data_IF_179853491277
#
_entry.id   IF_179853491277
#
_cell.length_a   1.000
_cell.length_b   1.000
_cell.length_c   1.000
_cell.angle_alpha   90.00
_cell.angle_beta   90.00
_cell.angle_gamma   90.00
#
_symmetry.space_group_name_H-M   'P 1'
#
loop_
_entity.id
_entity.type
_entity.pdbx_description
1 polymer ?
#
# COMPACT_ATOMS: atom_id res chain seq x y z
N UNK A 1 7.82 64.60 13.26
CA UNK A 1 6.68 64.66 11.93
C UNK A 1 7.20 63.10 11.56
N UNK A 2 6.45 62.17 11.43
CA UNK A 2 6.38 61.40 9.62
C UNK A 2 8.06 60.38 9.68
N UNK A 3 7.53 59.07 9.63
CA UNK A 3 6.50 58.54 9.03
C UNK A 3 7.65 56.60 8.87
N UNK A 4 6.64 55.65 8.99
CA UNK A 4 7.26 54.16 8.99
C UNK A 4 7.75 53.91 7.96
N UNK A 5 8.47 52.60 7.68
CA UNK A 5 8.30 51.45 6.78
C UNK A 5 9.36 50.39 7.44
N UNK A 6 8.60 49.06 8.16
CA UNK A 6 7.96 48.04 7.45
C UNK A 6 9.21 47.02 6.92
N UNK A 7 9.48 46.10 8.57
CA UNK A 7 10.11 44.69 7.68
C UNK A 7 9.56 43.95 6.42
N UNK A 8 10.08 43.66 5.65
CA UNK A 8 9.89 42.82 4.63
C UNK A 8 11.62 41.52 4.73
N UNK A 9 11.51 40.32 4.58
CA UNK A 9 10.53 39.16 4.54
C UNK A 9 11.51 38.01 4.25
N UNK A 10 10.81 37.14 5.57
CA UNK A 10 11.20 35.67 5.72
C UNK A 10 10.19 34.66 4.87
N UNK A 11 10.59 34.63 3.36
CA UNK A 11 9.73 33.85 2.53
C UNK A 11 10.03 33.60 1.21
N UNK A 12 11.68 33.23 0.99
CA UNK A 12 12.29 33.30 -0.58
C UNK A 12 12.73 31.87 -0.47
N UNK A 13 13.24 31.21 0.37
CA UNK A 13 14.16 30.24 0.91
C UNK A 13 13.35 28.45 0.29
N UNK A 14 12.14 28.49 1.05
CA UNK A 14 11.46 27.37 0.61
C UNK A 14 11.14 26.79 -0.87
N UNK A 15 11.06 27.67 -1.69
CA UNK A 15 9.68 28.17 -2.57
C UNK A 15 10.44 27.41 -4.16
N UNK A 16 12.18 27.43 -4.14
CA UNK A 16 12.70 27.11 -4.86
C UNK A 16 13.06 25.74 -4.97
N UNK A 17 13.22 24.71 -3.78
CA UNK A 17 13.56 23.47 -3.53
C UNK A 17 12.19 22.79 -4.24
N UNK A 18 10.89 23.26 -4.36
CA UNK A 18 9.80 22.36 -5.04
C UNK A 18 9.99 22.37 -6.68
N UNK A 19 10.83 23.32 -7.13
CA UNK A 19 10.45 22.70 -8.66
C UNK A 19 11.99 22.26 -9.39
N UNK A 20 12.90 21.34 -8.94
CA UNK A 20 13.66 20.78 -9.77
C UNK A 20 13.75 19.34 -9.01
N UNK A 21 12.69 18.35 -8.59
CA UNK A 21 12.98 17.03 -8.51
C UNK A 21 12.58 16.37 -10.29
N UNK A 22 14.02 15.86 -10.23
CA UNK A 22 13.89 14.91 -11.49
C UNK A 22 12.55 14.34 -11.45
N UNK A 23 12.10 14.18 -12.95
CA UNK A 23 10.76 13.14 -13.28
C UNK A 23 10.94 11.72 -12.34
N UNK A 24 12.27 11.29 -13.10
CA UNK A 24 12.29 10.01 -11.97
C UNK A 24 12.66 9.99 -10.39
N UNK A 25 12.73 11.07 -10.09
CA UNK A 25 12.78 10.97 -8.77
C UNK A 25 10.99 10.91 -8.13
N UNK A 26 11.03 10.33 -7.50
CA UNK A 26 9.69 10.07 -6.49
C UNK A 26 9.64 11.22 -6.06
N UNK A 27 8.89 12.30 -6.12
CA UNK A 27 8.20 13.21 -5.08
C UNK A 27 7.86 12.03 -4.10
N UNK A 28 8.47 12.06 -3.09
CA UNK A 28 7.91 10.68 -1.86
C UNK A 28 6.38 11.38 -2.32
N UNK A 29 5.49 10.29 -3.12
CA UNK A 29 3.73 10.46 -3.07
C UNK A 29 3.68 10.73 -1.49
N UNK A 30 2.81 12.01 -1.43
CA UNK A 30 2.85 12.35 -0.04
C UNK A 30 1.87 11.21 1.12
N UNK A 31 2.54 11.13 1.62
CA UNK A 31 2.03 10.19 3.20
C UNK A 31 1.05 9.09 2.67
N UNK A 32 1.19 7.90 1.54
CA UNK A 32 0.14 6.77 2.32
C UNK A 32 0.35 6.55 3.51
N UNK A 33 0.47 6.89 4.80
CA UNK A 33 0.80 6.53 6.17
C UNK A 33 -0.67 5.44 6.66
N UNK A 34 -1.39 4.54 5.40
CA UNK A 34 -1.67 3.75 5.45
C UNK A 34 -1.06 2.63 6.13
N UNK A 35 -1.64 2.53 7.80
CA UNK A 35 -1.06 1.26 8.26
C UNK A 35 -1.96 0.25 9.03
N UNK A 36 -2.17 -0.70 8.27
CA UNK A 36 -3.07 -2.03 8.25
C UNK A 36 -2.58 -2.53 9.41
N UNK A 37 -4.08 -2.38 10.54
CA UNK A 37 -4.27 -2.61 11.63
C UNK A 37 -5.12 -4.30 11.37
N UNK A 38 -4.19 -5.36 12.27
CA UNK A 38 -4.25 -6.20 12.10
C UNK A 38 -4.08 -7.43 13.67
N UNK A 39 -5.07 -8.19 13.89
CA UNK A 39 -4.96 -9.00 14.97
C UNK A 39 -4.71 -10.43 14.73
N UNK A 40 -3.50 -10.72 15.62
CA UNK A 40 -3.03 -12.70 15.35
C UNK A 40 -4.76 -13.70 15.38
N UNK A 41 -4.38 -14.33 14.41
CA UNK A 41 -6.02 -15.55 14.82
C UNK A 41 -5.12 -16.85 14.37
N UNK A 42 -6.34 -17.35 15.58
CA UNK A 42 -5.80 -19.02 16.11
C UNK A 42 -6.23 -19.79 15.01
N UNK A 43 -7.52 -19.77 14.65
CA UNK A 43 -8.23 -20.78 13.95
C UNK A 43 -8.28 -20.20 12.19
N UNK A 44 -7.77 -21.31 11.60
CA UNK A 44 -7.92 -21.09 9.80
C UNK A 44 -9.23 -22.42 9.43
N UNK A 45 -9.56 -22.02 8.22
CA UNK A 45 -10.55 -22.69 7.92
C UNK A 45 -11.69 -21.95 7.21
N UNK A 46 -12.70 -22.63 6.06
CA UNK A 46 -13.76 -22.08 5.65
C UNK A 46 -15.11 -21.12 6.21
N UNK A 47 -15.18 -21.99 7.31
CA UNK A 47 -16.26 -21.66 8.19
C UNK A 47 -15.51 -20.54 9.37
N UNK A 48 -14.50 -20.13 9.78
CA UNK A 48 -14.28 -19.49 10.71
C UNK A 48 -14.13 -18.04 9.87
N UNK A 49 -13.12 -18.50 8.32
CA UNK A 49 -13.05 -17.31 7.66
C UNK A 49 -14.18 -16.45 7.08
N UNK A 50 -15.38 -17.08 7.28
CA UNK A 50 -17.06 -16.39 7.12
C UNK A 50 -17.35 -15.92 7.98
N UNK A 51 -17.41 -16.18 9.27
CA UNK A 51 -17.57 -15.74 10.55
C UNK A 51 -16.77 -14.33 10.65
N UNK A 52 -15.42 -14.57 10.30
CA UNK A 52 -14.86 -12.83 10.25
C UNK A 52 -15.15 -11.93 9.45
N UNK A 53 -15.46 -12.30 8.38
CA UNK A 53 -16.51 -11.50 7.43
C UNK A 53 -18.02 -11.11 7.47
N UNK A 54 -18.90 -11.74 8.24
CA UNK A 54 -19.93 -11.75 9.12
C UNK A 54 -19.55 -10.45 9.95
N UNK A 55 -18.59 -10.59 10.73
CA UNK A 55 -18.16 -9.56 12.20
C UNK A 55 -17.42 -8.41 10.83
N UNK A 56 -17.75 -8.29 9.62
CA UNK A 56 -16.51 -7.21 8.97
C UNK A 56 -15.25 -6.69 8.89
N UNK A 57 -14.26 -8.40 9.04
CA UNK A 57 -13.57 -8.51 9.06
C UNK A 57 -12.62 -9.15 8.17
N UNK A 58 -11.75 -9.06 7.55
CA UNK A 58 -10.99 -9.79 6.51
C UNK A 58 -9.88 -10.96 7.19
N UNK A 59 -10.15 -12.20 6.70
CA UNK A 59 -9.23 -13.20 6.82
C UNK A 59 -7.58 -12.43 6.09
N UNK A 60 -6.02 -12.43 6.95
CA UNK A 60 -5.05 -12.20 6.11
C UNK A 60 -4.35 -13.07 6.43
N UNK A 61 -2.99 -13.29 5.70
CA UNK A 61 -1.72 -14.18 6.05
C UNK A 61 -0.86 -13.06 5.41
N UNK A 62 0.25 -13.49 6.53
CA UNK A 62 1.79 -12.69 6.75
C UNK A 62 2.29 -13.94 6.66
N UNK A 63 3.33 -13.53 5.15
CA UNK A 63 4.18 -14.51 4.60
C UNK A 63 5.76 -14.05 5.08
N UNK A 64 6.45 -14.97 5.47
CA UNK A 64 8.15 -14.28 5.75
C UNK A 64 8.47 -14.73 4.94
N UNK A 65 9.73 -14.30 3.93
CA UNK A 65 10.80 -15.40 3.31
C UNK A 65 11.70 -16.03 4.05
N UNK A 66 11.95 -17.09 4.02
CA UNK A 66 13.19 -17.96 4.08
C UNK A 66 15.22 -17.37 3.51
N UNK A 67 14.86 -16.61 2.80
CA UNK A 67 15.98 -16.04 1.99
C UNK A 67 15.51 -14.90 1.37
N UNK A 68 16.96 -13.99 1.28
CA UNK A 68 16.95 -13.53 0.26
C UNK A 68 16.60 -12.55 -1.30
N UNK A 69 16.36 -14.14 -1.94
CA UNK A 69 16.38 -14.33 -3.09
C UNK A 69 14.54 -14.47 -3.20
N UNK A 70 14.64 -13.69 -4.75
CA UNK A 70 12.89 -14.34 -5.34
C UNK A 70 12.91 -15.50 -6.06
N UNK A 71 12.61 -16.29 -4.77
CA UNK A 71 12.05 -17.93 -5.06
C UNK A 71 12.62 -18.86 -3.66
N UNK A 72 13.33 -18.05 -2.59
CA UNK A 72 13.17 -18.94 -1.52
C UNK A 72 12.12 -18.89 -0.82
N UNK A 73 11.91 -19.93 -0.52
CA UNK A 73 10.22 -20.78 0.02
C UNK A 73 10.02 -19.78 1.79
N UNK A 74 8.70 -19.90 1.57
CA UNK A 74 8.16 -19.30 2.47
C UNK A 74 8.74 -19.94 4.09
N UNK A 75 8.84 -19.00 4.88
CA UNK A 75 9.84 -19.77 6.25
C UNK A 75 8.91 -19.52 7.53
N UNK A 76 8.04 -18.06 7.34
CA UNK A 76 6.89 -18.54 8.67
C UNK A 76 5.48 -18.11 7.43
N UNK A 77 4.24 -18.47 8.44
CA UNK A 77 2.79 -18.08 7.59
C UNK A 77 2.54 -17.31 9.32
N UNK A 78 2.37 -16.45 9.37
CA UNK A 78 1.11 -15.82 10.56
C UNK A 78 0.03 -15.90 10.12
N UNK A 79 -1.00 -16.05 10.54
CA UNK A 79 -2.43 -15.84 10.50
C UNK A 79 -2.86 -14.85 11.36
N UNK A 80 -3.40 -13.60 10.07
CA UNK A 80 -3.45 -12.25 10.64
C UNK A 80 -5.19 -12.35 10.14
N UNK A 81 -6.21 -11.10 10.86
CA UNK A 81 -7.31 -10.57 10.75
C UNK A 81 -7.06 -9.33 10.64
N UNK A 82 -7.81 -8.52 9.42
CA UNK A 82 -7.78 -7.36 9.33
C UNK A 82 -9.08 -6.64 9.16
N UNK A 83 -8.95 -5.11 9.25
CA UNK A 83 -10.60 -4.71 9.57
C UNK A 83 -10.80 -4.13 7.58
N UNK A 84 -12.28 -4.65 7.35
CA UNK A 84 -13.05 -4.54 6.04
C UNK A 84 -12.81 -3.30 5.76
N UNK A 85 -13.43 -2.27 6.76
CA UNK A 85 -13.27 -0.67 6.22
C UNK A 85 -12.25 -0.19 5.62
N UNK A 86 -11.05 -0.46 6.62
CA UNK A 86 -10.00 0.10 6.32
C UNK A 86 -9.01 0.10 5.00
N UNK A 87 -9.26 -1.52 4.78
CA UNK A 87 -9.00 -2.20 3.79
C UNK A 87 -9.65 -2.00 2.18
N UNK A 88 -10.91 -1.46 2.42
CA UNK A 88 -11.92 -0.31 1.51
C UNK A 88 -11.63 0.91 0.67
N UNK A 89 -11.16 1.42 1.79
CA UNK A 89 -10.45 2.58 1.87
C UNK A 89 -9.09 2.53 1.33
N UNK A 90 -8.33 2.09 1.45
CA UNK A 90 -7.20 1.78 0.86
C UNK A 90 -7.15 1.49 -0.40
N UNK A 91 -7.70 0.41 -1.00
CA UNK A 91 -8.00 -0.15 -2.44
C UNK A 91 -9.10 1.30 -2.98
N UNK A 92 -9.20 1.85 -2.71
CA UNK A 92 -10.22 3.27 -3.26
C UNK A 92 -9.37 4.03 -3.76
N UNK A 93 -8.51 4.67 -2.51
CA UNK A 93 -7.29 5.51 -2.28
C UNK A 93 -6.37 5.48 -3.35
N UNK A 94 -5.44 4.06 -3.13
CA UNK A 94 -4.71 3.38 -4.02
C UNK A 94 -4.57 2.45 -5.18
N UNK A 95 -4.43 2.89 -6.19
CA UNK A 95 -4.84 2.25 -7.00
C UNK A 95 -3.68 1.59 -7.72
N UNK A 96 -2.43 1.38 -6.94
CA UNK A 96 -1.00 1.10 -7.30
C UNK A 96 -1.18 0.07 -5.44
N UNK A 97 -2.15 -0.33 -4.85
CA UNK A 97 -2.13 -0.96 -3.93
C UNK A 97 -0.89 -2.33 -3.82
N UNK A 98 -1.13 -3.21 -4.73
CA UNK A 98 -0.09 -4.46 -4.64
C UNK A 98 1.08 -3.89 -5.01
N UNK A 99 1.82 -2.90 -5.49
CA UNK A 99 3.13 -2.35 -6.46
C UNK A 99 3.13 -1.45 -5.07
N UNK A 100 2.61 -1.42 -3.81
CA UNK A 100 2.94 -0.36 -2.48
C UNK A 100 3.26 -0.91 -1.58
N UNK A 101 4.44 -0.64 -0.93
CA UNK A 101 4.49 -1.29 0.67
C UNK A 101 4.02 -0.33 1.61
N UNK A 102 3.17 -1.34 2.31
CA UNK A 102 2.67 -0.61 3.67
C UNK A 102 2.75 -0.95 4.87
N UNK A 103 2.44 -0.54 6.36
CA UNK A 103 3.00 -0.73 7.32
C UNK A 103 2.27 -1.52 8.03
N UNK A 104 2.45 -2.60 8.12
CA UNK A 104 1.19 -3.33 9.49
C UNK A 104 1.86 -3.25 10.73
N UNK A 105 0.50 -3.03 11.83
CA UNK A 105 0.10 -2.93 13.02
C UNK A 105 -0.65 -4.20 13.57
N UNK A 106 0.02 -5.31 14.03
CA UNK A 106 -0.25 -6.08 14.95
C UNK A 106 -0.55 -6.22 15.98
N UNK A 107 -1.99 -5.88 16.50
CA UNK A 107 -2.79 -5.52 18.01
C UNK A 107 -2.98 -7.08 18.37
N UNK A 108 -2.37 -7.13 20.01
CA UNK A 108 -2.38 -8.40 20.97
C UNK A 108 -4.11 -8.30 20.78
N UNK A 109 -4.78 -7.76 20.59
CA UNK A 109 -6.61 -8.31 20.73
C UNK A 109 -6.80 -7.10 20.25
N UNK A 110 -8.30 -7.61 20.06
CA UNK A 110 -9.88 -6.45 19.25
C UNK A 110 -9.63 -5.24 20.02
N UNK A 111 -9.59 -5.22 21.45
CA UNK A 111 -9.48 -4.04 22.05
C UNK A 111 -8.56 -3.48 22.44
N UNK A 112 -7.30 -4.13 22.26
CA UNK A 112 -6.30 -4.03 22.98
C UNK A 112 -5.56 -3.07 22.05
N UNK A 113 -4.98 -1.62 22.75
CA UNK A 113 -3.86 -1.02 21.79
C UNK A 113 -2.42 -1.33 21.65
N UNK A 114 -1.91 -2.13 22.76
CA UNK A 114 -0.84 -2.73 22.33
C UNK A 114 -0.22 -3.72 21.19
N UNK A 115 0.30 -3.47 20.38
CA UNK A 115 1.23 -3.63 19.11
C UNK A 115 2.05 -4.56 19.54
N UNK A 116 1.95 -5.60 19.32
CA UNK A 116 2.74 -6.79 19.07
C UNK A 116 3.90 -6.95 18.05
N UNK A 117 3.49 -6.87 16.79
CA UNK A 117 4.72 -6.32 15.67
C UNK A 117 4.05 -5.74 14.51
N UNK A 118 5.26 -5.04 14.68
CA UNK A 118 5.38 -4.03 13.37
C UNK A 118 5.94 -4.35 12.40
N UNK A 119 5.93 -4.54 11.32
CA UNK A 119 6.66 -4.24 9.98
C UNK A 119 6.58 -3.70 8.79
N UNK A 120 7.02 -3.30 7.73
CA UNK A 120 7.13 -3.22 6.52
C UNK A 120 6.69 -4.36 5.58
N UNK A 121 5.29 -4.27 5.22
CA UNK A 121 4.53 -5.28 4.21
C UNK A 121 4.71 -5.10 2.99
N UNK A 122 4.40 -5.79 1.73
CA UNK A 122 4.09 -6.09 0.53
C UNK A 122 2.95 -6.99 0.30
N UNK A 123 1.83 -6.07 -0.20
CA UNK A 123 0.48 -6.75 -0.81
C UNK A 123 0.70 -7.37 -1.96
N UNK A 124 0.74 -8.67 -1.78
CA UNK A 124 0.66 -9.86 -2.96
C UNK A 124 -0.85 -10.03 -3.82
N UNK A 125 -1.54 -10.44 -3.00
CA UNK A 125 -3.02 -10.72 -3.80
C UNK A 125 -3.92 -10.47 -2.93
N UNK A 126 -5.03 -9.52 -3.22
CA UNK A 126 -5.77 -9.48 -2.65
C UNK A 126 -7.36 -10.38 -3.51
N UNK A 127 -7.73 -11.32 -3.09
CA UNK A 127 -8.71 -11.80 -3.27
C UNK A 127 -10.19 -11.64 -3.25
N UNK A 128 -10.35 -10.51 -4.34
CA UNK A 128 -11.91 -10.26 -4.16
C UNK A 128 -12.92 -10.84 -4.96
N UNK A 129 -14.14 -11.20 -4.66
CA UNK A 129 -15.42 -12.25 -4.65
C UNK A 129 -15.77 -11.05 -6.38
N UNK A 130 -15.77 -11.59 -7.62
CA UNK A 130 -16.04 -11.13 -8.59
C UNK A 130 -17.64 -10.73 -8.84
N UNK A 131 -18.56 -11.26 -7.83
CA UNK A 131 -19.83 -11.14 -8.17
C UNK A 131 -20.44 -10.31 -7.48
N UNK A 132 -19.75 -10.37 -5.77
CA UNK A 132 -20.36 -9.53 -4.62
C UNK A 132 -19.19 -7.85 -4.74
N UNK A 133 -18.35 -8.10 -4.92
CA UNK A 133 -17.03 -7.15 -5.13
C UNK A 133 -16.06 -6.97 -3.47
N UNK A 134 -16.77 -7.97 -2.41
CA UNK A 134 -16.29 -8.04 -1.18
C UNK A 134 -15.07 -8.94 -1.13
N UNK A 135 -14.15 -8.57 -0.46
CA UNK A 135 -12.84 -8.89 0.10
C UNK A 135 -13.05 -10.29 0.45
N UNK A 136 -12.23 -11.22 0.01
CA UNK A 136 -12.47 -12.55 0.95
C UNK A 136 -11.00 -12.75 1.03
N UNK A 137 -10.03 -12.21 0.96
CA UNK A 137 -8.56 -12.68 1.79
C UNK A 137 -7.13 -11.68 1.24
N UNK A 138 -6.52 -11.42 2.04
CA UNK A 138 -5.85 -10.42 1.91
C UNK A 138 -3.75 -11.33 2.07
N UNK A 139 -3.07 -11.27 1.15
CA UNK A 139 -1.90 -11.76 1.32
C UNK A 139 -0.69 -10.85 0.91
N UNK A 140 0.25 -10.99 2.48
CA UNK A 140 1.22 -10.20 2.31
C UNK A 140 2.32 -10.44 2.54
N UNK A 141 3.41 -10.33 2.11
CA UNK A 141 4.89 -10.78 2.01
C UNK A 141 5.24 -9.57 2.66
N UNK A 142 6.35 -9.96 4.00
CA UNK A 142 7.08 -8.94 4.86
C UNK A 142 8.39 -8.77 3.94
N UNK A 143 8.33 -7.28 4.00
CA UNK A 143 9.03 -6.40 3.04
C UNK A 143 10.55 -5.87 4.29
N UNK A 144 11.67 -6.66 4.80
CA UNK A 144 12.21 -6.49 5.41
C UNK A 144 13.34 -5.69 4.37
N UNK A 145 14.51 -4.99 5.04
CA UNK A 145 15.93 -4.07 4.04
C UNK A 145 16.46 -5.48 3.36
N UNK A 146 16.59 -5.26 2.14
CA UNK A 146 17.67 -6.19 1.51
C UNK A 146 16.70 -7.81 0.91
N UNK A 147 15.32 -7.86 1.24
CA UNK A 147 14.84 -9.08 0.35
C UNK A 147 14.48 -8.12 -0.92
N UNK A 148 14.63 -9.21 -1.75
CA UNK A 148 13.90 -9.31 -3.09
C UNK A 148 13.03 -9.58 -3.22
N UNK A 149 11.92 -8.99 -3.61
CA UNK A 149 10.46 -9.31 -4.15
C UNK A 149 9.92 -9.14 -5.30
N UNK A 150 9.57 -10.35 -6.13
CA UNK A 150 8.58 -10.35 -7.21
C UNK A 150 7.46 -9.45 -7.33
N UNK A 151 7.48 -8.46 -7.62
CA UNK A 151 6.26 -7.51 -7.49
C UNK A 151 5.73 -7.09 -8.98
N UNK A 152 4.58 -7.24 -9.53
CA UNK A 152 4.13 -6.94 -10.36
C UNK A 152 3.38 -5.01 -10.37
N UNK A 153 4.43 -4.42 -11.54
CA UNK A 153 4.08 -3.05 -11.71
C UNK A 153 3.34 -2.61 -12.94
N UNK A 154 1.82 -1.60 -12.32
CA UNK A 154 1.04 -1.48 -13.47
C UNK A 154 1.68 -0.04 -14.56
N UNK A 155 1.75 -0.41 -15.71
CA UNK A 155 2.61 0.64 -16.62
C UNK A 155 1.21 1.33 -16.70
N UNK A 156 1.48 2.58 -17.23
CA UNK A 156 0.64 3.76 -17.33
C UNK A 156 1.02 4.32 -18.58
N UNK A 157 0.46 4.66 -19.47
CA UNK A 157 1.04 5.74 -20.70
C UNK A 157 1.04 7.37 -20.22
N UNK A 158 1.63 7.82 -20.30
CA UNK A 158 1.51 9.51 -20.55
C UNK A 158 1.69 10.02 -21.32
N UNK A 159 0.97 11.06 -21.86
CA UNK A 159 1.47 12.14 -23.54
C UNK A 159 1.32 11.86 -24.44
N UNK A 160 -0.61 10.45 -24.70
CA UNK A 160 -0.68 10.01 -25.25
C UNK A 160 -1.49 11.42 -26.62
N UNK A 161 -1.77 12.78 -26.00
CA UNK A 161 -1.67 13.75 -26.58
C UNK A 161 -0.92 14.17 -27.12
N UNK A 162 0.88 13.77 -27.13
CA UNK A 162 2.03 14.42 -27.86
C UNK A 162 2.39 13.60 -28.64
N UNK A 163 1.75 12.19 -28.84
CA UNK A 163 1.80 11.47 -29.44
C UNK A 163 1.58 11.43 -31.28
N UNK A 164 2.30 11.72 -32.34
CA UNK A 164 1.92 11.72 -33.18
C UNK A 164 1.69 10.28 -34.29
N UNK A 165 1.57 9.16 -33.65
CA UNK A 165 1.02 7.89 -33.92
C UNK A 165 -0.06 7.97 -33.75
N UNK A 166 -0.77 8.51 -32.47
CA UNK A 166 -1.87 8.24 -32.14
C UNK A 166 -2.65 9.47 -33.01
N UNK A 167 -2.11 10.39 -32.95
CA UNK A 167 -3.05 11.79 -33.91
C UNK A 167 -3.62 11.17 -35.41
N UNK A 168 -1.96 10.50 -36.03
CA UNK A 168 -2.64 10.16 -37.18
C UNK A 168 -3.70 8.88 -37.59
N UNK A 169 -4.52 8.29 -36.11
CA UNK A 169 -5.51 6.93 -35.98
C UNK A 169 -4.52 5.60 -36.13
N UNK A 170 -3.12 5.53 -35.68
CA UNK A 170 -2.93 4.39 -35.10
C UNK A 170 -2.97 4.19 -33.94
N UNK A 171 -3.28 2.93 -33.53
CA UNK A 171 -3.75 2.34 -31.87
C UNK A 171 -2.55 1.66 -31.55
N UNK A 172 -2.19 1.55 -30.36
CA UNK A 172 -1.08 0.73 -29.45
C UNK A 172 -1.39 -0.15 -28.82
N UNK A 173 -0.80 -1.03 -28.59
CA UNK A 173 -1.71 -2.46 -28.03
C UNK A 173 -0.08 -2.95 -27.49
N UNK A 174 -0.61 -2.57 -25.92
CA UNK A 174 0.75 -3.27 -25.07
C UNK A 174 -0.05 -4.99 -24.61
#
# INVERSE_FOLDING_TARGET
>A
MAQCLRGKSVAAAGEAALRAAAPWQRTASASYHHTIQAVPRETAGPRAAARERRHGRIPAVLLSLAGAGPGDGIAHRKLLTADRKQLAEMLKQSPYFLSTPVRLQVRAGEQSTAVVHSGTVLPIKVHIDETTGNILNLVMVQADEGTMLKVNLPVEFKGEDACPGLKKGIYFFI
#
